data_IF_274844597786
#
_entry.id   IF_274844597786
#
_cell.length_a   1.000
_cell.length_b   1.000
_cell.length_c   1.000
_cell.angle_alpha   90.00
_cell.angle_beta   90.00
_cell.angle_gamma   90.00
#
_symmetry.space_group_name_H-M   'P 1'
#
loop_
_entity.id
_entity.type
_entity.pdbx_description
1 polymer ?
#
# COMPACT_ATOMS: atom_id res chain seq x y z
N UNK A 1 -40.57 -35.32 35.20
CA UNK A 1 -39.23 -35.46 35.28
C UNK A 1 -38.25 -35.27 34.26
N UNK A 2 -37.43 -33.98 34.26
CA UNK A 2 -36.93 -33.91 33.32
C UNK A 2 -35.87 -34.44 32.39
N UNK A 3 -36.24 -34.52 31.14
CA UNK A 3 -35.11 -35.30 30.02
C UNK A 3 -34.19 -34.86 29.98
N UNK A 4 -33.05 -34.98 30.68
CA UNK A 4 -31.77 -33.99 30.12
C UNK A 4 -31.34 -34.52 28.92
N UNK A 5 -31.72 -33.71 27.93
CA UNK A 5 -31.13 -33.40 26.68
C UNK A 5 -29.61 -33.78 27.12
N UNK A 6 -28.50 -34.61 26.73
CA UNK A 6 -27.01 -34.60 27.20
C UNK A 6 -26.47 -33.91 25.84
N UNK A 7 -25.82 -32.72 25.59
CA UNK A 7 -25.82 -31.61 24.43
C UNK A 7 -24.65 -32.54 24.58
N UNK A 8 -24.26 -33.54 23.26
CA UNK A 8 -23.00 -33.93 22.94
C UNK A 8 -21.75 -33.45 22.52
N UNK A 9 -21.12 -32.67 23.27
CA UNK A 9 -20.01 -32.03 22.74
C UNK A 9 -19.09 -32.35 21.93
N UNK A 10 -18.82 -31.81 20.81
CA UNK A 10 -17.84 -32.23 19.89
C UNK A 10 -16.64 -31.50 20.21
N UNK A 11 -15.79 -32.37 20.96
CA UNK A 11 -14.58 -32.20 21.53
C UNK A 11 -13.50 -31.63 20.30
N UNK A 12 -13.67 -32.28 19.02
CA UNK A 12 -12.88 -32.30 18.19
C UNK A 12 -13.26 -30.37 17.37
N UNK A 13 -14.62 -30.15 17.35
CA UNK A 13 -15.17 -28.84 17.08
C UNK A 13 -14.63 -28.05 18.57
N UNK A 14 -14.48 -27.94 19.45
CA UNK A 14 -13.81 -26.95 20.62
C UNK A 14 -12.53 -26.79 20.05
N UNK A 15 -11.74 -27.59 19.74
CA UNK A 15 -10.22 -27.47 19.92
C UNK A 15 -10.20 -27.09 18.59
N UNK A 16 -10.78 -26.97 17.42
CA UNK A 16 -11.20 -26.34 16.48
C UNK A 16 -11.30 -24.72 16.71
N UNK A 17 -12.39 -24.58 16.82
CA UNK A 17 -12.73 -23.00 18.00
C UNK A 17 -11.56 -22.34 18.60
N UNK A 18 -11.18 -22.95 19.63
CA UNK A 18 -10.08 -22.41 20.64
C UNK A 18 -8.71 -22.08 19.33
N UNK A 19 -8.49 -23.09 18.64
CA UNK A 19 -7.06 -22.77 17.61
C UNK A 19 -7.29 -21.41 16.70
N UNK A 20 -8.56 -21.40 16.03
CA UNK A 20 -8.77 -20.26 15.27
C UNK A 20 -8.50 -19.15 16.44
N UNK A 21 -9.74 -19.18 17.47
CA UNK A 21 -9.65 -18.23 18.11
C UNK A 21 -7.98 -17.37 18.74
N UNK A 22 -7.15 -18.38 19.44
CA UNK A 22 -5.54 -17.95 19.57
C UNK A 22 -4.95 -17.41 17.71
N UNK A 23 -5.05 -18.22 16.96
CA UNK A 23 -4.64 -17.35 15.61
C UNK A 23 -4.95 -16.00 15.57
N UNK A 24 -6.67 -15.51 15.60
CA UNK A 24 -6.73 -14.39 15.67
C UNK A 24 -6.48 -13.91 16.82
N UNK A 25 -6.78 -13.94 17.81
CA UNK A 25 -5.82 -13.20 19.04
C UNK A 25 -4.47 -12.45 18.57
N UNK A 26 -3.33 -13.64 18.00
CA UNK A 26 -2.16 -13.49 17.82
C UNK A 26 -1.97 -12.72 16.10
N UNK A 27 -2.63 -12.79 15.57
CA UNK A 27 -2.97 -11.90 14.43
C UNK A 27 -3.41 -10.53 14.95
N UNK A 28 -4.58 -10.09 15.75
CA UNK A 28 -4.57 -8.96 16.25
C UNK A 28 -3.61 -8.17 16.82
N UNK A 29 -2.37 -9.30 17.72
CA UNK A 29 -1.54 -8.47 18.49
C UNK A 29 -0.07 -7.99 17.17
N UNK A 30 -0.42 -8.95 16.55
CA UNK A 30 0.71 -8.87 15.31
C UNK A 30 0.51 -7.11 14.76
N UNK A 31 -0.63 -6.63 14.78
CA UNK A 31 -1.10 -5.30 13.93
C UNK A 31 -0.66 -4.33 15.60
N UNK A 32 -0.21 -4.79 16.35
CA UNK A 32 0.57 -3.32 17.31
C UNK A 32 1.97 -3.41 16.34
N UNK A 33 2.43 -4.65 16.25
CA UNK A 33 3.97 -4.87 15.87
C UNK A 33 4.37 -4.14 14.32
N UNK A 34 3.20 -3.36 13.31
CA UNK A 34 3.25 -3.65 12.05
C UNK A 34 4.70 -2.79 11.78
N UNK A 35 5.56 -3.05 11.08
CA UNK A 35 6.73 -2.39 10.69
C UNK A 35 6.54 -1.43 9.50
N UNK A 36 6.64 -0.35 9.76
CA UNK A 36 7.20 1.44 8.96
C UNK A 36 8.17 1.09 8.20
N UNK A 37 7.98 0.23 7.13
CA UNK A 37 8.96 0.25 6.57
C UNK A 37 8.95 1.36 5.35
N UNK A 38 10.03 2.74 6.04
CA UNK A 38 9.94 4.31 5.05
C UNK A 38 10.88 3.67 4.10
N UNK A 39 11.07 2.13 3.13
CA UNK A 39 11.53 2.02 2.25
C UNK A 39 10.73 2.57 0.92
N UNK A 40 10.65 3.31 -0.22
CA UNK A 40 9.92 3.54 -1.33
C UNK A 40 9.49 5.28 -0.92
N UNK A 41 9.59 6.03 -0.16
CA UNK A 41 9.15 7.43 0.14
C UNK A 41 7.36 7.35 0.51
N UNK A 42 7.07 9.30 0.77
CA UNK A 42 6.25 9.19 1.07
C UNK A 42 5.38 9.42 2.61
N UNK A 43 5.16 7.80 2.75
CA UNK A 43 4.51 7.48 4.02
C UNK A 43 4.81 6.23 4.28
N UNK A 44 6.09 5.99 3.63
CA UNK A 44 6.37 4.73 4.46
C UNK A 44 5.35 3.38 3.86
N UNK A 45 5.75 2.21 3.68
CA UNK A 45 5.02 0.84 3.75
C UNK A 45 4.38 0.07 4.79
N UNK A 46 3.58 -0.11 5.16
CA UNK A 46 3.33 -0.87 6.69
C UNK A 46 3.13 -2.66 6.05
N UNK A 47 4.15 -3.12 6.63
CA UNK A 47 4.05 -4.82 6.67
C UNK A 47 3.41 -5.39 7.96
N UNK A 48 1.99 -5.83 7.64
CA UNK A 48 1.19 -6.14 8.77
C UNK A 48 1.61 -7.84 8.63
N UNK A 49 1.83 -8.50 9.96
CA UNK A 49 2.58 -10.01 10.02
C UNK A 49 1.22 -10.53 10.34
N UNK A 50 -0.24 -10.36 10.25
CA UNK A 50 -1.78 -11.03 11.17
C UNK A 50 -1.79 -11.51 9.98
N UNK A 51 -1.57 -11.15 8.87
CA UNK A 51 -1.54 -12.43 7.43
C UNK A 51 -1.24 -13.93 8.08
N UNK A 52 0.05 -13.74 8.51
CA UNK A 52 0.36 -15.29 8.98
C UNK A 52 -0.06 -16.07 10.04
N UNK A 53 -1.03 -15.54 10.81
CA UNK A 53 -1.81 -16.06 11.67
C UNK A 53 -3.35 -16.23 11.36
N UNK A 54 -4.00 -15.80 10.45
CA UNK A 54 -5.05 -15.39 10.04
C UNK A 54 -5.13 -16.58 8.27
N UNK A 55 -3.81 -17.22 7.94
CA UNK A 55 -4.21 -18.01 6.95
C UNK A 55 -3.58 -19.36 7.57
N UNK A 56 -3.75 -19.40 9.32
CA UNK A 56 -3.31 -20.66 9.51
C UNK A 56 -4.71 -21.49 9.72
N UNK A 57 -5.79 -21.06 10.32
CA UNK A 57 -7.22 -20.99 10.36
C UNK A 57 -7.31 -21.83 9.15
N UNK A 58 -7.36 -21.57 7.97
CA UNK A 58 -7.78 -21.11 6.69
C UNK A 58 -6.88 -22.64 5.92
N UNK A 59 -5.79 -23.03 6.14
CA UNK A 59 -4.77 -23.93 5.94
C UNK A 59 -5.60 -25.28 7.00
N UNK A 60 -5.52 -25.19 7.83
CA UNK A 60 -5.97 -26.13 8.84
C UNK A 60 -7.03 -26.82 8.89
N UNK A 61 -8.46 -25.75 8.94
CA UNK A 61 -9.65 -25.81 9.34
C UNK A 61 -10.52 -26.04 7.45
N UNK A 62 -10.31 -24.97 6.53
CA UNK A 62 -10.94 -25.03 5.21
C UNK A 62 -11.02 -23.64 5.39
N UNK A 63 -11.74 -23.19 3.92
CA UNK A 63 -12.47 -22.04 3.23
C UNK A 63 -12.87 -21.21 4.80
N UNK A 64 -13.81 -21.65 5.28
CA UNK A 64 -15.15 -21.21 6.04
C UNK A 64 -14.52 -20.99 7.31
N UNK A 65 -13.06 -21.22 7.69
CA UNK A 65 -12.72 -21.67 9.01
C UNK A 65 -11.70 -20.22 8.62
N UNK A 66 -10.86 -20.17 7.38
CA UNK A 66 -10.41 -19.00 6.83
C UNK A 66 -10.90 -17.62 6.98
N UNK A 67 -11.90 -17.81 6.41
CA UNK A 67 -12.69 -16.08 5.95
C UNK A 67 -13.28 -15.84 7.25
N UNK A 68 -13.63 -16.75 8.08
CA UNK A 68 -14.23 -16.42 9.48
C UNK A 68 -13.42 -15.39 10.20
N UNK A 69 -12.04 -16.59 10.35
CA UNK A 69 -10.21 -15.76 11.39
C UNK A 69 -10.47 -14.37 10.50
N UNK A 70 -10.35 -14.37 9.53
CA UNK A 70 -9.89 -13.25 8.69
C UNK A 70 -10.47 -11.69 9.00
N UNK A 71 -12.14 -12.35 8.78
CA UNK A 71 -13.20 -10.95 8.94
C UNK A 71 -13.27 -10.37 10.51
N UNK A 72 -13.15 -11.86 11.51
CA UNK A 72 -12.68 -11.36 13.14
C UNK A 72 -11.56 -10.68 13.17
N UNK A 73 -10.47 -10.94 12.29
CA UNK A 73 -9.10 -10.12 12.66
C UNK A 73 -9.10 -8.32 12.15
N UNK A 74 -9.80 -8.63 10.93
CA UNK A 74 -10.30 -7.09 10.73
C UNK A 74 -10.73 -5.98 11.60
N UNK A 75 -12.02 -6.44 12.04
CA UNK A 75 -12.97 -6.14 13.30
C UNK A 75 -12.03 -5.90 14.19
N UNK A 76 -11.71 -7.10 15.12
CA UNK A 76 -10.77 -6.74 16.36
C UNK A 76 -9.39 -5.70 16.02
N UNK A 77 -8.66 -6.07 14.87
CA UNK A 77 -7.80 -4.83 14.51
C UNK A 77 -8.50 -3.35 14.01
N UNK A 78 -9.56 -3.21 13.47
CA UNK A 78 -10.09 -2.22 13.90
C UNK A 78 -10.37 -1.55 15.19
N UNK A 79 -10.68 -1.89 16.12
CA UNK A 79 -11.10 -1.67 17.62
C UNK A 79 -9.91 -1.50 18.09
N UNK A 80 -8.66 -2.30 18.42
CA UNK A 80 -7.05 -2.38 18.89
C UNK A 80 -6.65 -1.12 18.12
N UNK A 81 -6.32 -1.02 17.30
CA UNK A 81 -5.49 0.22 16.15
C UNK A 81 -6.46 0.64 15.57
N UNK A 82 -7.47 1.88 15.74
CA UNK A 82 -8.39 2.56 14.57
C UNK A 82 -7.10 3.38 14.24
N UNK A 83 -7.12 2.87 12.73
CA UNK A 83 -6.97 3.74 11.47
C UNK A 83 -7.88 4.82 10.67
N UNK A 84 -8.87 4.82 11.32
CA UNK A 84 -9.89 5.78 10.86
C UNK A 84 -11.35 5.30 10.82
N UNK A 85 -12.32 5.44 10.45
CA UNK A 85 -13.66 4.70 10.29
C UNK A 85 -13.64 3.56 9.58
N UNK A 86 -14.36 2.75 10.50
CA UNK A 86 -14.86 0.81 10.11
C UNK A 86 -15.73 1.17 9.12
N UNK A 87 -14.99 0.31 8.23
CA UNK A 87 -16.09 0.12 6.84
C UNK A 87 -16.09 -1.19 6.67
N UNK A 88 -17.26 -1.96 6.45
CA UNK A 88 -17.84 -3.54 6.24
C UNK A 88 -16.90 -4.12 5.44
N UNK A 89 -17.25 -3.60 3.95
CA UNK A 89 -16.49 -3.93 2.74
C UNK A 89 -15.09 -4.45 2.85
N UNK A 90 -14.61 -4.04 4.32
CA UNK A 90 -12.97 -4.42 3.80
C UNK A 90 -12.84 -5.66 5.22
N UNK A 91 -13.99 -5.64 6.01
CA UNK A 91 -14.66 -7.17 6.40
C UNK A 91 -14.86 -8.39 5.36
N UNK A 92 -15.82 -7.70 4.66
CA UNK A 92 -15.93 -8.86 3.57
C UNK A 92 -15.19 -9.13 2.60
N UNK A 93 -14.04 -8.00 2.45
CA UNK A 93 -12.76 -8.47 1.14
C UNK A 93 -12.09 -9.47 2.51
N UNK A 94 -11.72 -8.86 3.14
CA UNK A 94 -11.10 -10.05 4.47
C UNK A 94 -11.45 -11.23 4.25
N UNK A 95 -12.82 -11.36 4.66
CA UNK A 95 -13.72 -12.82 4.70
C UNK A 95 -13.38 -13.56 3.05
N UNK A 96 -13.67 -13.26 2.17
CA UNK A 96 -13.40 -13.21 0.95
C UNK A 96 -11.75 -14.01 0.75
N UNK A 97 -10.25 -13.09 1.22
CA UNK A 97 -9.47 -13.04 1.13
C UNK A 97 -9.71 -14.75 1.73
N UNK A 98 -10.04 -14.91 3.14
CA UNK A 98 -9.47 -15.88 3.98
C UNK A 98 -10.05 -17.17 3.07
N UNK A 99 -11.46 -17.06 2.81
CA UNK A 99 -12.45 -18.29 2.50
C UNK A 99 -11.25 -18.58 0.81
N UNK A 100 -10.85 -17.54 -0.20
CA UNK A 100 -10.00 -17.68 -1.27
C UNK A 100 -8.62 -18.89 -0.42
N UNK A 101 -8.06 -18.13 0.47
CA UNK A 101 -6.48 -18.95 0.86
C UNK A 101 -6.99 -20.58 0.90
N UNK A 102 -8.23 -20.24 1.95
CA UNK A 102 -8.57 -22.15 1.99
C UNK A 102 -9.40 -23.03 0.68
N UNK A 103 -9.22 -22.30 -0.45
CA UNK A 103 -9.89 -23.15 -1.35
C UNK A 103 -8.79 -23.54 -1.95
N UNK A 104 -7.97 -22.29 -2.29
CA UNK A 104 -6.99 -22.44 -3.22
C UNK A 104 -5.88 -23.64 -2.59
N UNK A 105 -5.70 -23.49 -1.45
CA UNK A 105 -5.11 -24.52 -0.94
C UNK A 105 -5.51 -26.02 -1.19
N UNK A 106 -6.65 -26.13 -0.73
CA UNK A 106 -7.40 -27.07 -0.88
C UNK A 106 -6.99 -27.94 -2.10
N UNK A 107 -7.67 -27.06 -3.39
CA UNK A 107 -7.41 -27.23 -4.88
C UNK A 107 -5.92 -27.81 -5.67
N UNK A 108 -4.88 -27.11 -4.85
CA UNK A 108 -3.29 -27.36 -5.06
C UNK A 108 -2.96 -28.40 -4.26
N UNK A 109 -3.78 -29.26 -3.55
CA UNK A 109 -3.48 -30.57 -2.82
C UNK A 109 -2.97 -31.77 -3.79
N UNK A 110 -3.29 -31.39 -4.20
CA UNK A 110 -3.34 -32.84 -5.53
C UNK A 110 -2.42 -32.79 -6.88
N UNK A 111 -1.88 -31.28 -6.91
CA UNK A 111 -0.42 -31.23 -7.96
C UNK A 111 0.51 -31.80 -7.20
N UNK A 112 1.25 -32.32 -8.18
CA UNK A 112 2.66 -32.57 -7.64
C UNK A 112 3.88 -31.87 -7.52
N UNK A 113 4.71 -32.55 -6.68
CA UNK A 113 5.56 -31.51 -5.67
C UNK A 113 6.55 -30.80 -7.14
N UNK A 114 7.09 -31.76 -8.00
CA UNK A 114 7.74 -31.38 -9.61
C UNK A 114 6.77 -30.26 -9.83
N UNK A 115 6.21 -30.37 -10.87
CA UNK A 115 5.32 -29.12 -10.94
C UNK A 115 5.28 -27.92 -10.31
N UNK A 116 5.17 -28.01 -9.17
CA UNK A 116 5.26 -26.61 -8.56
C UNK A 116 6.34 -26.03 -8.48
N UNK A 117 7.56 -26.77 -8.08
CA UNK A 117 8.80 -26.39 -8.64
C UNK A 117 9.13 -25.51 -9.61
N UNK A 118 8.69 -25.83 -10.85
CA UNK A 118 8.75 -26.26 -12.30
C UNK A 118 7.67 -24.41 -12.41
N UNK A 119 6.42 -24.36 -12.12
CA UNK A 119 5.95 -22.74 -11.87
C UNK A 119 5.85 -21.98 -10.98
N UNK A 120 6.74 -22.54 -9.95
CA UNK A 120 7.41 -21.41 -8.86
C UNK A 120 8.39 -20.79 -9.31
N UNK A 121 9.69 -21.47 -9.92
CA UNK A 121 11.10 -21.39 -10.68
C UNK A 121 10.41 -20.09 -11.73
N UNK A 122 9.26 -20.24 -12.60
CA UNK A 122 9.31 -20.09 -13.96
C UNK A 122 9.01 -18.27 -13.40
N UNK A 123 8.07 -18.22 -12.05
CA UNK A 123 7.15 -17.33 -11.83
C UNK A 123 8.12 -16.85 -11.24
N UNK A 124 9.11 -17.03 -10.44
CA UNK A 124 10.35 -16.42 -9.58
C UNK A 124 11.57 -15.73 -10.75
N UNK A 125 11.75 -16.69 -11.47
CA UNK A 125 12.57 -16.28 -12.57
C UNK A 125 11.83 -15.12 -13.24
N UNK A 126 10.51 -14.80 -13.70
CA UNK A 126 9.81 -13.96 -14.60
C UNK A 126 9.98 -12.63 -13.54
N UNK A 127 9.81 -13.03 -12.65
CA UNK A 127 10.05 -11.54 -11.04
C UNK A 127 11.46 -11.06 -11.56
N UNK A 128 11.92 -11.61 -11.33
CA UNK A 128 13.68 -11.38 -11.21
C UNK A 128 13.94 -10.86 -12.64
N UNK A 129 13.79 -11.19 -13.38
CA UNK A 129 13.78 -10.53 -15.27
C UNK A 129 13.04 -9.15 -15.33
N UNK A 130 11.82 -9.12 -15.14
CA UNK A 130 11.02 -7.89 -15.20
C UNK A 130 11.68 -6.95 -13.87
N UNK A 131 12.54 -7.15 -13.01
CA UNK A 131 12.57 -6.13 -11.75
C UNK A 131 14.25 -5.74 -12.34
N UNK A 132 14.69 -6.89 -12.76
CA UNK A 132 16.55 -6.57 -13.32
C UNK A 132 16.08 -5.65 -14.75
N UNK A 133 15.10 -5.62 -15.67
CA UNK A 133 14.59 -4.81 -17.05
C UNK A 133 14.34 -3.29 -16.66
N UNK A 134 13.62 -3.08 -15.79
CA UNK A 134 12.80 -2.25 -15.08
C UNK A 134 14.24 -1.44 -14.80
N UNK A 135 15.23 -2.07 -14.18
CA UNK A 135 16.41 -1.40 -13.45
C UNK A 135 17.43 -0.89 -14.12
N UNK A 136 17.57 -2.11 -15.65
CA UNK A 136 18.47 -1.04 -16.31
C UNK A 136 18.07 -0.18 -17.49
N UNK A 137 16.62 -0.42 -17.85
CA UNK A 137 16.17 0.90 -18.70
C UNK A 137 15.47 2.02 -17.60
N UNK A 138 15.49 2.19 -16.84
CA UNK A 138 15.20 2.83 -15.80
C UNK A 138 16.96 3.89 -15.58
N UNK A 139 17.76 3.19 -15.46
CA UNK A 139 19.03 3.47 -15.59
C UNK A 139 19.47 4.12 -16.49
N UNK A 140 19.18 3.22 -17.69
CA UNK A 140 19.57 3.73 -18.98
C UNK A 140 18.97 5.63 -19.47
N UNK A 141 17.71 5.44 -19.12
CA UNK A 141 17.38 6.60 -19.49
C UNK A 141 17.34 7.85 -18.25
N UNK A 142 18.23 7.46 -17.22
CA UNK A 142 18.36 8.65 -16.41
C UNK A 142 17.83 8.84 -15.00
N UNK A 143 16.27 7.85 -15.35
CA UNK A 143 15.49 8.52 -14.34
C UNK A 143 15.88 7.70 -12.71
N UNK A 144 16.84 6.95 -12.81
CA UNK A 144 17.54 5.97 -11.52
C UNK A 144 18.46 5.14 -11.68
N UNK A 145 19.04 5.72 -10.89
CA UNK A 145 20.56 4.70 -10.89
C UNK A 145 20.82 3.79 -9.60
N UNK A 146 20.08 4.34 -8.60
CA UNK A 146 20.12 3.99 -6.86
C UNK A 146 19.29 2.06 -6.91
N UNK A 147 19.67 1.82 -6.37
CA UNK A 147 19.13 0.10 -5.90
C UNK A 147 17.64 0.27 -5.37
N UNK A 148 17.53 1.25 -4.11
CA UNK A 148 16.51 1.74 -3.61
C UNK A 148 16.65 3.55 -4.40
N UNK A 149 15.35 3.81 -4.83
CA UNK A 149 15.18 5.08 -5.17
C UNK A 149 14.40 5.89 -3.72
N UNK A 150 14.87 7.81 -4.23
CA UNK A 150 14.89 8.54 -2.92
C UNK A 150 14.40 9.79 -3.50
N UNK A 151 13.67 10.47 -3.15
CA UNK A 151 12.77 11.43 -4.06
C UNK A 151 14.03 12.46 -4.48
N UNK A 152 15.25 12.11 -3.96
CA UNK A 152 16.65 13.11 -3.84
C UNK A 152 17.36 12.35 -5.47
N UNK A 153 17.29 11.06 -5.38
CA UNK A 153 17.94 10.66 -6.63
C UNK A 153 17.50 10.46 -7.97
N UNK A 154 16.22 10.88 -7.96
CA UNK A 154 14.86 10.40 -9.21
C UNK A 154 15.03 12.26 -9.68
N UNK A 155 14.68 12.19 -11.06
CA UNK A 155 14.80 13.47 -11.88
C UNK A 155 12.90 14.41 -11.26
N UNK A 156 12.96 15.38 -11.57
CA UNK A 156 12.06 16.28 -11.78
C UNK A 156 10.86 16.84 -12.41
N UNK A 157 9.81 16.51 -12.56
CA UNK A 157 8.28 16.67 -13.68
C UNK A 157 9.22 16.64 -14.79
N UNK A 158 9.18 18.32 -14.97
CA UNK A 158 10.28 19.06 -16.35
C UNK A 158 11.08 17.95 -17.11
N UNK A 159 12.54 18.02 -16.02
CA UNK A 159 12.89 16.88 -16.59
C UNK A 159 12.88 15.35 -17.18
N UNK A 160 11.49 15.04 -16.70
CA UNK A 160 11.42 13.42 -17.13
C UNK A 160 10.06 14.06 -18.85
N UNK A 161 9.64 15.40 -18.35
CA UNK A 161 8.42 15.25 -19.51
C UNK A 161 9.74 15.59 -21.42
N UNK A 162 10.83 16.23 -20.69
CA UNK A 162 11.45 16.78 -21.76
C UNK A 162 12.73 15.62 -22.45
N UNK A 163 12.24 14.16 -21.32
CA UNK A 163 13.31 13.72 -21.63
C UNK A 163 12.79 12.95 -23.14
N UNK A 164 13.66 11.90 -23.46
CA UNK A 164 13.45 11.18 -24.72
C UNK A 164 13.28 9.47 -24.49
N UNK A 165 12.62 9.58 -23.21
CA UNK A 165 12.46 7.82 -22.28
C UNK A 165 11.87 6.60 -23.55
N UNK A 166 12.50 5.52 -23.22
CA UNK A 166 12.33 4.05 -23.43
C UNK A 166 10.82 4.12 -23.07
N UNK A 167 10.09 3.33 -23.90
CA UNK A 167 8.64 2.44 -23.52
C UNK A 167 8.60 2.10 -21.68
N UNK A 168 9.49 1.22 -21.69
CA UNK A 168 9.55 0.83 -20.53
C UNK A 168 9.91 1.92 -19.01
N UNK A 169 10.31 2.96 -19.31
CA UNK A 169 10.53 4.05 -18.44
C UNK A 169 8.89 4.69 -18.38
N UNK A 170 8.71 4.70 -19.38
CA UNK A 170 7.57 5.49 -19.72
C UNK A 170 6.25 4.58 -18.62
N UNK A 171 6.19 3.19 -18.83
CA UNK A 171 5.12 2.37 -18.04
C UNK A 171 5.04 3.45 -16.27
N UNK A 172 6.59 3.53 -16.30
CA UNK A 172 5.92 4.30 -14.49
C UNK A 172 6.48 5.92 -14.55
N UNK A 173 6.83 5.93 -15.43
CA UNK A 173 6.78 7.43 -15.24
C UNK A 173 5.46 8.02 -15.85
N UNK A 174 5.19 7.84 -16.53
CA UNK A 174 3.12 8.58 -16.71
C UNK A 174 2.10 7.89 -16.21
N UNK A 175 2.24 6.94 -14.99
CA UNK A 175 1.87 6.96 -14.21
C UNK A 175 2.12 8.01 -12.77
N UNK A 176 2.84 8.53 -12.97
CA UNK A 176 2.95 9.70 -11.68
C UNK A 176 2.45 10.84 -12.21
N UNK A 177 0.88 11.16 -11.75
CA UNK A 177 0.09 12.26 -12.12
C UNK A 177 0.21 13.23 -11.23
N UNK A 178 0.98 12.82 -10.21
CA UNK A 178 1.26 14.07 -8.72
C UNK A 178 1.59 14.95 -9.69
N UNK A 179 1.15 16.47 -8.87
CA UNK A 179 2.32 17.91 -9.28
C UNK A 179 3.03 18.19 -7.88
N UNK A 180 3.92 19.03 -7.98
CA UNK A 180 4.64 19.47 -7.12
C UNK A 180 3.59 20.70 -6.44
N UNK A 181 3.83 21.05 -5.29
CA UNK A 181 3.20 21.91 -4.49
C UNK A 181 4.84 22.95 -3.95
N UNK A 182 4.33 24.45 -4.83
CA UNK A 182 5.48 25.20 -4.32
C UNK A 182 4.85 26.18 -3.44
N UNK A 183 5.43 26.07 -2.51
CA UNK A 183 4.63 26.74 -0.92
C UNK A 183 5.72 28.31 -0.58
N UNK A 184 4.47 29.43 -0.89
CA UNK A 184 5.55 30.37 -0.56
C UNK A 184 5.65 30.84 0.90
N UNK A 185 6.64 31.22 1.20
CA UNK A 185 7.09 30.96 2.86
C UNK A 185 7.71 32.56 2.82
N UNK A 186 7.62 33.43 2.15
CA UNK A 186 8.13 34.76 2.14
C UNK A 186 7.52 35.41 0.76
N UNK A 187 7.39 36.79 1.13
CA UNK A 187 6.41 37.50 -0.02
C UNK A 187 7.14 39.05 0.24
N UNK A 188 7.48 39.31 -0.72
CA UNK A 188 8.32 40.96 -0.61
C UNK A 188 6.88 42.00 0.16
N UNK A 189 7.58 42.62 0.94
CA UNK A 189 7.25 43.92 1.44
C UNK A 189 6.58 45.30 0.41
N UNK A 190 5.18 44.96 -0.02
CA UNK A 190 4.49 45.90 -1.04
C UNK A 190 3.34 46.20 -0.27
N UNK A 191 2.41 47.42 -0.67
CA UNK A 191 1.25 47.81 -0.05
C UNK A 191 0.05 46.94 -1.05
N UNK A 192 0.41 46.78 -2.31
CA UNK A 192 -0.54 45.62 -3.20
C UNK A 192 0.36 44.57 -3.22
N UNK A 193 0.19 43.00 -3.12
CA UNK A 193 0.58 41.61 -3.58
C UNK A 193 0.22 40.97 -4.51
N UNK A 194 0.57 40.88 -5.58
CA UNK A 194 -0.48 39.91 -6.70
C UNK A 194 0.84 38.17 -6.28
N UNK A 195 0.15 37.61 -6.13
CA UNK A 195 0.07 36.04 -5.80
C UNK A 195 0.73 35.35 -7.30
N UNK A 196 2.26 34.99 -7.64
CA UNK A 196 2.32 34.39 -8.47
C UNK A 196 1.78 33.18 -9.06
N UNK A 197 1.69 32.75 -10.20
CA UNK A 197 1.30 31.44 -10.98
C UNK A 197 2.37 30.82 -11.15
N UNK A 198 3.06 29.68 -11.14
CA UNK A 198 4.31 29.40 -10.92
C UNK A 198 4.46 28.00 -12.23
N UNK A 199 5.46 28.27 -13.37
CA UNK A 199 5.69 27.04 -14.17
C UNK A 199 7.23 26.68 -13.52
N UNK A 200 7.61 25.21 -13.36
CA UNK A 200 9.07 25.08 -13.53
C UNK A 200 9.30 24.22 -13.97
N UNK A 201 10.50 24.24 -14.77
CA UNK A 201 11.22 23.45 -15.61
C UNK A 201 10.02 23.34 -16.95
N UNK A 202 9.29 24.11 -17.02
CA UNK A 202 8.42 24.13 -18.52
C UNK A 202 7.04 23.74 -18.21
N UNK A 203 6.77 22.83 -16.74
CA UNK A 203 5.75 22.38 -16.36
C UNK A 203 4.72 23.58 -15.16
N UNK A 204 3.50 23.56 -15.69
CA UNK A 204 2.47 24.41 -14.59
C UNK A 204 2.91 23.34 -13.01
N UNK A 205 2.86 24.06 -11.62
CA UNK A 205 3.20 23.67 -10.65
C UNK A 205 2.09 24.45 -9.83
N UNK A 206 1.39 23.71 -8.87
CA UNK A 206 0.60 23.89 -7.44
C UNK A 206 1.48 24.75 -6.73
N UNK A 207 0.63 26.27 -6.27
CA UNK A 207 0.70 27.61 -6.02
C UNK A 207 0.27 27.15 -4.31
N UNK A 208 1.12 27.58 -3.02
CA UNK A 208 0.14 27.24 -2.08
C UNK A 208 1.12 28.86 -1.03
N UNK A 209 0.28 29.77 0.07
CA UNK A 209 1.17 30.43 0.49
C UNK A 209 0.93 29.73 2.10
N UNK A 210 1.87 29.71 2.14
CA UNK A 210 1.90 28.78 4.07
C UNK A 210 2.11 29.73 4.95
N UNK A 211 2.00 29.40 6.22
CA UNK A 211 2.38 30.12 7.41
C UNK A 211 3.37 30.75 7.53
N UNK A 212 2.90 32.28 7.97
CA UNK A 212 4.25 33.49 7.60
C UNK A 212 4.58 33.50 6.67
N UNK A 213 4.25 33.42 5.29
CA UNK A 213 4.44 33.61 4.05
C UNK A 213 4.54 35.63 3.98
N UNK A 214 3.68 36.19 5.26
CA UNK A 214 3.54 37.42 5.40
C UNK A 214 3.70 38.09 6.27
N UNK A 215 4.63 37.22 7.34
CA UNK A 215 4.97 37.54 8.61
C UNK A 215 5.69 39.08 9.03
N UNK A 216 6.45 39.15 7.42
CA UNK A 216 7.53 40.41 7.34
C UNK A 216 6.77 41.63 6.26
N UNK A 217 5.77 41.68 6.43
CA UNK A 217 4.85 42.47 5.51
C UNK A 217 4.57 44.06 6.34
N UNK A 218 5.43 45.04 6.54
CA UNK A 218 4.64 45.76 7.45
C UNK A 218 3.71 46.71 6.63
N UNK A 219 4.11 46.99 5.07
CA UNK A 219 3.05 47.76 4.06
C UNK A 219 1.85 46.78 3.66
N UNK A 220 1.76 45.66 3.97
CA UNK A 220 0.80 45.05 2.75
C UNK A 220 -0.63 45.85 2.97
N UNK A 221 -1.74 45.79 2.51
CA UNK A 221 -3.01 46.36 2.21
C UNK A 221 -3.61 45.60 1.61
N UNK A 222 -3.17 44.99 0.70
CA UNK A 222 -3.85 44.00 -0.08
C UNK A 222 -3.15 42.69 -0.68
N UNK A 223 -3.89 41.96 -1.11
CA UNK A 223 -3.53 40.44 -1.60
C UNK A 223 -4.58 39.71 -2.60
N UNK A 224 -3.40 39.59 -3.97
CA UNK A 224 -4.24 39.15 -5.18
C UNK A 224 -4.09 37.86 -5.27
N UNK A 225 -5.33 36.71 -5.31
CA UNK A 225 -4.94 35.44 -5.31
C UNK A 225 -5.72 35.23 -6.54
N UNK A 226 -4.67 34.47 -7.54
CA UNK A 226 -5.20 33.70 -8.39
C UNK A 226 -5.58 32.41 -8.53
N UNK A 227 -6.60 32.01 -9.42
CA UNK A 227 -7.07 30.70 -9.62
C UNK A 227 -6.19 29.56 -9.04
N UNK A 228 -5.15 29.60 -9.40
CA UNK A 228 -4.30 28.41 -9.51
C UNK A 228 -3.63 28.73 -7.94
N UNK A 229 -3.73 29.48 -7.24
CA UNK A 229 -2.92 29.34 -5.59
C UNK A 229 -3.83 28.35 -5.09
N UNK A 230 -3.90 27.58 -5.02
CA UNK A 230 -4.95 26.26 -4.21
C UNK A 230 -5.10 26.69 -2.54
N UNK A 231 -4.16 27.47 -1.94
CA UNK A 231 -5.21 27.66 -0.46
C UNK A 231 -3.96 28.68 -0.11
N UNK A 232 -4.44 29.66 0.81
CA UNK A 232 -3.55 30.42 1.69
C UNK A 232 -3.89 30.37 3.05
N UNK A 233 -2.98 30.26 3.96
CA UNK A 233 -2.55 30.45 5.34
C UNK A 233 -3.21 31.75 5.79
N UNK A 234 -4.18 31.96 6.05
CA UNK A 234 -4.48 32.80 7.31
C UNK A 234 -4.33 33.29 8.81
N UNK A 235 -3.73 33.85 9.18
CA UNK A 235 -3.46 34.29 10.74
C UNK A 235 -3.68 35.76 11.42
N UNK A 236 -4.64 36.13 12.15
CA UNK A 236 -4.95 37.46 12.55
C UNK A 236 -4.25 38.53 12.72
N UNK A 237 -2.63 38.26 12.21
CA UNK A 237 -1.94 39.67 11.80
C UNK A 237 -2.32 39.98 10.29
N UNK A 238 -3.22 39.50 9.92
CA UNK A 238 -3.91 39.64 8.75
C UNK A 238 -5.74 40.29 8.38
N UNK A 239 -5.50 40.47 9.85
CA UNK A 239 -6.98 40.85 9.57
C UNK A 239 -7.76 42.64 9.33
N UNK A 240 -6.28 43.30 8.75
CA UNK A 240 -7.10 44.66 8.22
C UNK A 240 -5.94 44.15 6.74
N UNK A 241 -5.62 43.41 6.00
CA UNK A 241 -5.46 42.78 4.77
C UNK A 241 -6.78 42.28 3.80
N UNK A 242 -7.01 42.78 2.62
CA UNK A 242 -8.12 42.70 1.85
C UNK A 242 -7.47 42.25 1.12
N UNK A 243 -8.30 40.77 0.85
CA UNK A 243 -7.73 39.44 -0.18
C UNK A 243 -8.86 39.70 -1.46
N UNK A 244 -8.11 40.00 -2.91
CA UNK A 244 -9.04 39.59 -3.85
C UNK A 244 -8.71 38.38 -4.23
N UNK A 245 -10.03 37.53 -4.37
CA UNK A 245 -9.83 36.46 -4.75
C UNK A 245 -11.40 35.74 -5.32
N UNK A 246 -11.36 35.33 -6.31
CA UNK A 246 -12.43 34.49 -7.41
C UNK A 246 -13.27 33.59 -6.66
N UNK A 247 -14.61 33.98 -6.22
CA UNK A 247 -15.22 32.65 -5.42
C UNK A 247 -15.09 31.52 -6.18
N UNK A 248 -14.75 30.99 -7.45
CA UNK A 248 -14.36 29.84 -8.39
C UNK A 248 -12.91 29.20 -7.85
N UNK A 249 -12.37 30.39 -7.22
CA UNK A 249 -10.92 29.82 -6.53
C UNK A 249 -11.07 28.56 -5.73
N UNK A 250 -9.62 27.47 -5.10
CA UNK A 250 -9.99 27.23 -4.47
C UNK A 250 -9.84 27.49 -3.11
N UNK A 251 -9.05 28.49 -2.88
CA UNK A 251 -8.83 29.16 -1.75
C UNK A 251 -10.01 29.96 -1.44
N UNK A 252 -10.71 30.28 -1.96
CA UNK A 252 -12.08 30.66 -0.96
C UNK A 252 -12.88 30.68 -0.15
N UNK A 253 -13.11 29.12 -0.23
CA UNK A 253 -13.73 28.80 1.46
C UNK A 253 -13.43 28.69 2.05
N UNK A 254 -11.60 28.57 1.90
CA UNK A 254 -10.88 28.96 3.45
C UNK A 254 -10.87 29.97 4.15
N UNK A 255 -10.31 30.89 2.92
CA UNK A 255 -10.19 32.39 3.27
C UNK A 255 -11.23 33.07 4.15
N UNK A 256 -12.85 32.37 3.13
CA UNK A 256 -13.78 33.02 4.13
C UNK A 256 -14.43 32.39 5.27
N UNK A 257 -13.89 31.07 5.76
CA UNK A 257 -14.20 30.73 6.82
C UNK A 257 -13.78 31.12 8.19
N UNK A 258 -12.32 31.28 7.68
CA UNK A 258 -10.96 32.20 8.64
C UNK A 258 -11.43 33.81 8.83
N UNK A 259 -12.45 33.88 8.56
CA UNK A 259 -12.95 35.21 8.40
C UNK A 259 -12.07 36.94 8.22
N UNK A 260 -11.33 35.88 6.63
CA UNK A 260 -10.76 37.39 5.91
C UNK A 260 -11.82 38.35 5.20
N UNK A 261 -11.17 39.17 5.53
CA UNK A 261 -12.08 40.37 4.54
C UNK A 261 -11.72 40.27 2.96
N UNK A 262 -12.78 39.53 2.07
CA UNK A 262 -12.87 39.42 0.64
C UNK A 262 -13.92 40.14 -0.06
N UNK A 263 -12.83 40.45 -1.07
CA UNK A 263 -13.39 41.06 -2.44
C UNK A 263 -13.18 40.11 -4.09
N UNK A 264 -14.41 39.73 -4.53
CA UNK A 264 -15.03 38.78 -5.33
C UNK A 264 -14.42 39.45 -6.78
N UNK A 265 -15.05 40.82 -7.15
CA UNK A 265 -14.59 42.14 -8.21
C UNK A 265 -13.34 42.78 -8.30
N UNK A 266 -12.55 42.11 -9.35
CA UNK A 266 -11.17 42.79 -9.56
C UNK A 266 -10.81 42.25 -10.58
N UNK A 267 -9.85 43.19 -11.53
CA UNK A 267 -8.97 42.48 -12.59
C UNK A 267 -7.81 42.09 -12.02
N UNK A 268 -7.02 41.38 -12.52
CA UNK A 268 -5.79 40.81 -12.17
C UNK A 268 -4.91 40.78 -13.96
N UNK A 269 -4.08 41.01 -13.73
CA UNK A 269 -2.72 40.95 -14.45
C UNK A 269 -2.11 40.05 -13.60
N UNK A 270 -1.91 38.47 -14.60
CA UNK A 270 -1.25 37.46 -14.34
C UNK A 270 0.16 37.75 -13.87
N UNK A 271 0.62 37.46 -12.62
CA UNK A 271 2.11 37.31 -12.90
C UNK A 271 2.62 35.84 -12.77
N UNK A 272 3.30 35.52 -13.97
CA UNK A 272 3.81 34.17 -14.12
C UNK A 272 5.13 34.39 -13.93
N UNK A 273 5.70 33.10 -13.26
CA UNK A 273 7.19 32.95 -12.51
C UNK A 273 7.36 32.02 -13.38
N UNK A 274 8.68 31.78 -13.98
CA UNK A 274 9.14 30.82 -14.61
C UNK A 274 10.95 29.90 -13.71
N UNK A 275 10.43 29.11 -12.92
CA UNK A 275 12.00 28.79 -12.12
C UNK A 275 12.35 27.95 -12.87
N UNK A 276 13.75 27.68 -12.95
CA UNK A 276 14.64 26.58 -13.48
C UNK A 276 15.44 26.29 -13.26
N UNK A 277 16.16 26.60 -12.30
CA UNK A 277 17.59 26.44 -11.27
C UNK A 277 17.30 26.17 -10.37
N UNK A 278 18.11 24.64 -9.94
CA UNK A 278 18.13 23.85 -8.89
C UNK A 278 18.81 24.97 -7.95
N UNK A 279 18.28 25.70 -7.17
CA UNK A 279 18.95 26.67 -6.04
C UNK A 279 17.64 27.01 -5.38
N UNK A 280 17.84 28.13 -4.42
CA UNK A 280 16.78 28.81 -3.55
C UNK A 280 15.82 29.56 -4.51
N UNK A 281 14.41 28.48 -4.12
CA UNK A 281 13.10 29.39 -5.09
C UNK A 281 12.93 30.33 -4.87
N UNK A 282 13.58 31.58 -5.39
CA UNK A 282 13.32 32.65 -5.13
C UNK A 282 13.07 33.83 -6.29
N UNK A 283 12.69 34.56 -6.51
CA UNK A 283 12.14 35.08 -7.58
C UNK A 283 11.02 36.61 -6.73
N UNK A 284 11.46 38.24 -7.49
CA UNK A 284 11.53 39.03 -7.06
C UNK A 284 11.04 39.28 -5.42
N UNK A 285 11.71 38.87 -4.51
CA UNK A 285 11.37 39.15 -3.17
C UNK A 285 10.41 37.50 -2.67
N UNK A 286 9.61 37.22 -3.60
CA UNK A 286 9.27 35.99 -3.42
C UNK A 286 10.16 34.99 -2.70
N UNK A 287 10.36 33.83 -1.73
CA UNK A 287 10.60 32.86 -1.39
C UNK A 287 9.95 31.81 -1.49
N UNK A 288 9.76 30.24 -2.27
CA UNK A 288 9.11 29.14 -1.95
C UNK A 288 10.00 27.74 -1.39
N UNK A 289 8.82 26.91 -1.66
CA UNK A 289 9.78 25.48 -0.64
C UNK A 289 8.76 24.79 -1.53
N UNK A 290 8.89 23.66 -1.93
CA UNK A 290 8.53 22.36 -2.29
C UNK A 290 8.40 20.97 -1.71
N UNK A 291 7.45 20.52 -1.91
CA UNK A 291 7.18 19.32 -1.07
C UNK A 291 7.50 18.35 -1.64
N UNK A 292 8.41 18.14 -2.74
CA UNK A 292 8.49 16.97 -3.40
C UNK A 292 8.00 15.36 -3.79
N UNK A 293 6.33 16.20 -3.94
CA UNK A 293 5.04 14.93 -3.97
C UNK A 293 5.68 14.34 -5.23
N UNK A 294 5.78 14.90 -6.93
CA UNK A 294 6.03 14.22 -7.41
C UNK A 294 7.20 13.17 -7.82
N UNK A 295 8.31 14.00 -7.12
CA UNK A 295 10.01 13.07 -7.03
C UNK A 295 9.18 12.24 -5.84
N UNK A 296 9.16 11.96 -5.07
CA UNK A 296 8.67 10.72 -4.21
C UNK A 296 7.52 10.09 -4.48
N UNK A 297 6.85 10.47 -5.26
CA UNK A 297 5.87 9.20 -5.82
C UNK A 297 6.62 8.38 -7.24
N UNK A 298 7.20 9.01 -7.68
CA UNK A 298 8.12 8.70 -8.62
C UNK A 298 9.27 7.83 -8.14
N UNK A 299 9.80 8.10 -7.10
CA UNK A 299 10.82 6.83 -5.90
C UNK A 299 10.39 5.78 -5.78
N UNK A 300 8.98 5.96 -5.26
CA UNK A 300 8.18 4.89 -5.07
C UNK A 300 7.78 3.93 -6.09
N UNK A 301 7.13 4.23 -7.23
CA UNK A 301 7.08 3.37 -8.08
C UNK A 301 8.19 3.07 -9.03
N UNK A 302 9.29 4.18 -8.68
CA UNK A 302 10.50 3.21 -9.74
C UNK A 302 11.49 2.07 -8.36
N UNK A 303 11.21 2.29 -7.05
CA UNK A 303 11.74 1.04 -6.00
C UNK A 303 10.62 -0.17 -6.02
N UNK A 304 9.45 0.22 -6.37
CA UNK A 304 8.50 -0.86 -6.38
C UNK A 304 8.99 -2.12 -7.94
N UNK A 305 9.02 -1.33 -9.11
CA UNK A 305 9.15 -2.36 -10.14
C UNK A 305 11.06 -2.88 -10.35
N UNK A 306 11.22 -1.95 -9.48
CA UNK A 306 13.07 -2.16 -9.04
C UNK A 306 13.80 -3.17 -8.03
N UNK A 307 13.45 -2.74 -7.23
CA UNK A 307 13.78 -3.17 -6.22
C UNK A 307 12.67 -4.23 -5.35
N UNK A 308 11.43 -3.97 -5.19
CA UNK A 308 10.63 -4.87 -4.62
C UNK A 308 10.17 -6.18 -5.57
N UNK A 309 10.29 -6.07 -7.11
CA UNK A 309 10.40 -7.05 -7.71
C UNK A 309 11.61 -8.06 -7.89
N UNK A 310 12.78 -7.45 -7.96
CA UNK A 310 14.15 -8.08 -7.88
C UNK A 310 13.73 -9.45 -6.57
N UNK A 311 13.84 -8.60 -5.40
CA UNK A 311 14.03 -9.19 -4.40
C UNK A 311 12.76 -10.42 -4.16
N UNK A 312 11.51 -10.21 -4.91
CA UNK A 312 10.65 -11.11 -4.75
C UNK A 312 10.89 -12.19 -5.75
N UNK A 313 11.72 -11.99 -6.81
CA UNK A 313 12.55 -12.87 -7.91
C UNK A 313 13.65 -13.81 -7.05
N UNK A 314 14.65 -13.16 -6.62
CA UNK A 314 15.93 -13.65 -5.46
C UNK A 314 14.99 -14.62 -4.27
N UNK A 315 14.43 -13.68 -3.59
CA UNK A 315 13.94 -14.41 -2.38
C UNK A 315 12.75 -16.06 -2.88
N UNK A 316 11.98 -15.66 -3.46
CA UNK A 316 11.94 -16.63 -4.24
C UNK A 316 12.08 -17.97 -4.52
N UNK A 317 13.33 -17.42 -5.44
CA UNK A 317 14.36 -18.76 -5.91
C UNK A 317 14.77 -19.26 -4.99
N UNK A 318 14.85 -18.47 -3.93
CA UNK A 318 15.89 -18.93 -2.58
C UNK A 318 14.96 -19.82 -2.15
N UNK A 319 13.67 -19.63 -2.16
CA UNK A 319 12.40 -20.33 -0.99
C UNK A 319 12.25 -21.90 -2.23
N UNK A 320 12.26 -21.94 -3.52
CA UNK A 320 12.39 -23.03 -4.70
C UNK A 320 13.64 -23.64 -4.00
N UNK A 321 14.79 -23.37 -4.08
CA UNK A 321 16.20 -23.92 -3.29
C UNK A 321 16.43 -24.69 -2.60
N UNK A 322 15.55 -24.02 -1.22
CA UNK A 322 15.84 -24.39 0.22
C UNK A 322 14.79 -25.72 0.30
N UNK A 323 13.82 -25.57 -0.41
CA UNK A 323 12.68 -26.57 -0.59
C UNK A 323 12.88 -27.80 -1.46
N UNK A 324 13.78 -27.52 -2.74
CA UNK A 324 14.42 -28.38 -3.00
C UNK A 324 15.10 -29.43 -2.61
N UNK A 325 16.42 -28.54 -2.22
CA UNK A 325 17.40 -29.11 -1.18
C UNK A 325 16.75 -29.78 0.20
N UNK A 326 16.06 -28.92 1.16
CA UNK A 326 15.07 -29.94 1.88
C UNK A 326 14.36 -30.89 1.65
N UNK A 327 13.30 -31.52 0.65
CA UNK A 327 13.38 -32.55 0.27
C UNK A 327 14.09 -33.66 -0.46
N UNK A 328 15.39 -33.34 -1.14
CA UNK A 328 16.51 -34.15 -0.62
C UNK A 328 17.45 -34.80 0.30
N UNK A 329 17.03 -33.47 1.27
CA UNK A 329 17.67 -34.19 2.87
C UNK A 329 16.53 -34.96 3.27
N UNK A 330 15.16 -34.74 3.66
CA UNK A 330 14.17 -35.34 4.11
C UNK A 330 13.70 -35.75 3.17
N UNK A 331 13.28 -36.96 2.62
CA UNK A 331 12.54 -37.62 1.41
C UNK A 331 11.05 -37.94 2.25
N UNK A 332 11.04 -38.46 3.25
CA UNK A 332 9.74 -38.41 3.88
C UNK A 332 9.08 -37.11 4.71
N UNK A 333 8.94 -36.02 4.58
CA UNK A 333 8.53 -34.71 5.14
C UNK A 333 7.81 -34.01 3.80
N UNK A 334 6.66 -33.62 4.28
CA UNK A 334 6.06 -32.69 3.06
C UNK A 334 6.60 -31.25 3.10
N UNK A 335 6.76 -30.62 2.00
CA UNK A 335 7.17 -29.72 1.45
C UNK A 335 5.88 -28.55 1.39
N UNK A 336 5.57 -28.03 1.91
CA UNK A 336 4.52 -26.48 1.70
C UNK A 336 4.78 -25.50 1.24
N UNK A 337 6.23 -24.51 1.00
CA UNK A 337 6.35 -23.52 0.84
C UNK A 337 6.07 -23.04 -0.41
N UNK A 338 5.95 -23.54 -1.57
CA UNK A 338 5.02 -23.03 -3.12
C UNK A 338 3.99 -22.66 -3.14
N UNK A 339 3.45 -24.30 -2.20
CA UNK A 339 1.98 -24.21 -1.87
C UNK A 339 1.17 -23.19 -1.21
N UNK A 340 1.97 -22.72 0.11
CA UNK A 340 1.40 -21.46 0.92
C UNK A 340 1.56 -20.43 0.48
N UNK A 341 2.52 -20.17 -0.74
CA UNK A 341 2.86 -18.80 -1.34
C UNK A 341 2.14 -18.79 -2.33
N UNK A 342 1.51 -19.70 -2.76
CA UNK A 342 0.62 -19.88 -4.08
C UNK A 342 -0.95 -19.28 -3.69
N UNK A 343 -1.28 -20.01 -2.86
CA UNK A 343 -2.70 -19.95 -1.49
C UNK A 343 -2.65 -18.53 -1.41
N UNK A 344 -1.69 -18.03 -0.79
CA UNK A 344 -1.55 -16.40 -0.34
C UNK A 344 -1.43 -15.48 -1.28
N UNK A 345 -0.98 -15.66 -2.30
CA UNK A 345 -0.48 -14.66 -3.73
C UNK A 345 -1.83 -14.92 -4.57
N UNK A 346 -2.45 -15.68 -4.40
CA UNK A 346 -3.82 -15.62 -5.26
C UNK A 346 -5.31 -14.80 -4.24
N UNK A 347 -5.06 -15.08 -3.24
CA UNK A 347 -6.02 -14.15 -2.79
C UNK A 347 -5.22 -12.86 -2.38
N UNK A 348 -4.02 -12.80 -2.27
CA UNK A 348 -3.60 -11.28 -2.27
C UNK A 348 -3.81 -10.32 -3.50
N UNK A 349 -3.81 -10.90 -4.65
CA UNK A 349 -4.09 -10.39 -6.34
C UNK A 349 -5.67 -10.21 -5.98
N UNK A 350 -6.25 -10.69 -5.41
CA UNK A 350 -7.40 -10.76 -5.59
C UNK A 350 -8.64 -9.72 -4.27
N UNK A 351 -7.62 -9.73 -3.39
CA UNK A 351 -8.69 -8.49 -2.08
C UNK A 351 -7.70 -7.36 -2.65
N UNK A 352 -6.53 -7.10 -3.17
CA UNK A 352 -5.46 -5.65 -3.78
C UNK A 352 -6.35 -5.23 -4.61
N UNK A 353 -7.04 -6.06 -5.16
CA UNK A 353 -8.05 -5.86 -6.66
C UNK A 353 -9.28 -4.84 -5.94
N UNK A 354 -9.82 -5.98 -5.11
CA UNK A 354 -11.63 -5.79 -4.82
C UNK A 354 -11.18 -4.15 -4.03
N UNK A 355 -10.21 -4.30 -2.89
CA UNK A 355 -9.75 -2.95 -1.59
C UNK A 355 -9.39 -2.00 -2.72
N UNK A 356 -8.86 -2.03 -4.00
CA UNK A 356 -8.65 -0.85 -4.72
C UNK A 356 -9.63 -0.45 -5.24
N UNK A 357 -10.67 -1.01 -6.01
CA UNK A 357 -12.05 -0.67 -6.66
C UNK A 357 -12.53 -0.08 -5.08
N UNK A 358 -12.53 -0.48 -3.93
CA UNK A 358 -13.46 -0.07 -2.78
C UNK A 358 -12.90 1.44 -2.49
N UNK A 359 -11.45 1.57 -2.39
CA UNK A 359 -10.44 2.98 -2.35
C UNK A 359 -10.97 3.86 -3.27
N UNK A 360 -10.59 3.37 -4.61
CA UNK A 360 -11.04 4.52 -5.89
C UNK A 360 -13.00 4.73 -5.98
N UNK A 361 -13.36 3.77 -6.00
CA UNK A 361 -15.02 4.22 -5.74
C UNK A 361 -15.23 4.91 -4.50
N UNK A 362 -15.44 4.67 -3.60
CA UNK A 362 -15.82 4.92 -2.48
C UNK A 362 -14.80 5.34 -1.16
N UNK A 363 -13.72 5.28 -0.62
CA UNK A 363 -13.18 6.04 0.14
C UNK A 363 -12.45 7.44 -0.78
N UNK A 364 -11.98 7.13 -1.38
CA UNK A 364 -11.04 8.36 -1.99
C UNK A 364 -11.41 8.76 -3.24
N UNK A 365 -13.36 8.55 -3.33
CA UNK A 365 -13.93 8.81 -4.85
C UNK A 365 -13.46 10.37 -4.68
N UNK A 366 -13.21 11.60 -4.14
CA UNK A 366 -12.75 12.60 -4.63
C UNK A 366 -11.45 12.70 -4.81
N UNK A 367 -10.42 11.99 -4.18
CA UNK A 367 -9.43 12.40 -5.00
C UNK A 367 -7.96 11.19 -5.72
N UNK A 368 -9.01 10.09 -5.94
CA UNK A 368 -8.64 8.63 -6.84
C UNK A 368 -9.49 8.45 -8.07
N UNK A 369 -10.61 9.21 -7.65
CA UNK A 369 -11.80 8.97 -9.06
C UNK A 369 -10.87 9.19 -10.57
N UNK A 370 -10.11 10.13 -10.63
CA UNK A 370 -9.70 10.92 -11.45
C UNK A 370 -8.40 10.39 -12.61
N UNK A 371 -7.66 8.80 -11.44
CA UNK A 371 -6.44 8.12 -11.68
C UNK A 371 -6.97 7.03 -12.44
N UNK A 372 -6.72 6.79 -13.36
CA UNK A 372 -6.84 5.04 -14.06
C UNK A 372 -6.85 4.06 -12.90
N UNK A 373 -7.15 3.00 -13.14
CA UNK A 373 -7.61 1.88 -11.97
C UNK A 373 -6.25 1.13 -11.76
N UNK A 374 -5.11 0.91 -13.05
CA UNK A 374 -4.09 0.07 -12.97
C UNK A 374 -2.80 0.96 -12.32
N UNK A 375 -2.93 2.27 -12.38
CA UNK A 375 -2.19 3.62 -11.76
C UNK A 375 -2.11 2.80 -10.23
N UNK A 376 -3.33 3.10 -9.70
CA UNK A 376 -3.34 2.97 -8.07
C UNK A 376 -3.28 1.56 -7.63
N UNK A 377 -3.53 0.20 -8.58
CA UNK A 377 -3.43 -1.16 -8.18
C UNK A 377 -1.70 -1.16 -8.56
N UNK A 378 -1.28 -0.99 -9.34
CA UNK A 378 0.20 -1.61 -10.21
C UNK A 378 1.57 -1.67 -8.31
N UNK A 379 1.61 -0.27 -7.65
CA UNK A 379 2.30 -0.72 -6.45
C UNK A 379 1.64 -1.27 -5.60
N UNK A 380 0.37 -1.34 -5.52
CA UNK A 380 0.11 -2.21 -4.31
C UNK A 380 -0.19 -3.42 -4.73
N UNK A 381 -0.01 -4.36 -5.76
CA UNK A 381 -0.08 -5.53 -6.30
C UNK A 381 1.63 -5.66 -6.03
N UNK A 382 2.29 -4.99 -6.63
CA UNK A 382 3.71 -5.36 -6.31
C UNK A 382 4.37 -5.42 -5.16
N UNK A 383 3.25 -4.64 -4.13
CA UNK A 383 4.01 -4.92 -2.31
C UNK A 383 3.04 -6.19 -1.69
N UNK A 384 1.60 -6.84 -2.23
CA UNK A 384 1.24 -7.55 -1.60
C UNK A 384 2.28 -8.89 -2.73
N UNK A 385 3.02 -8.85 -4.04
CA UNK A 385 4.06 -9.88 -3.94
C UNK A 385 4.85 -10.25 -3.12
N UNK A 386 5.48 -9.08 -2.61
CA UNK A 386 6.49 -9.04 -1.94
C UNK A 386 6.74 -9.51 -0.08
N UNK A 387 5.35 -9.20 0.29
CA UNK A 387 4.32 -9.52 1.50
C UNK A 387 4.20 -10.83 2.01
N UNK A 388 3.64 -11.20 0.60
CA UNK A 388 3.56 -12.86 0.12
C UNK A 388 4.35 -14.02 -0.02
N UNK A 389 5.77 -13.49 -0.61
CA UNK A 389 7.18 -14.57 -0.06
C UNK A 389 7.50 -14.51 1.59
N UNK A 390 7.35 -13.15 1.89
CA UNK A 390 7.52 -13.34 3.29
C UNK A 390 6.56 -14.00 4.05
N UNK A 391 5.36 -13.87 4.08
CA UNK A 391 4.61 -14.53 4.85
C UNK A 391 4.73 -15.84 4.03
N UNK A 392 4.93 -16.81 3.34
CA UNK A 392 4.97 -17.99 2.96
C UNK A 392 6.21 -18.81 3.62
N UNK A 393 7.31 -17.95 4.11
CA UNK A 393 8.40 -18.46 4.58
C UNK A 393 7.75 -19.04 6.56
N UNK A 394 7.70 -17.49 7.10
CA UNK A 394 6.85 -17.65 8.31
C UNK A 394 6.04 -18.66 8.31
N UNK A 395 4.63 -18.85 7.33
CA UNK A 395 3.50 -19.78 8.05
C UNK A 395 4.11 -21.36 7.20
N UNK A 396 5.36 -21.31 6.54
CA UNK A 396 6.22 -22.69 6.28
C UNK A 396 6.31 -23.16 7.90
N UNK A 397 7.18 -22.73 8.10
CA UNK A 397 8.31 -22.81 9.54
C UNK A 397 6.94 -23.10 10.86
N UNK A 398 6.07 -22.52 10.78
CA UNK A 398 5.18 -22.57 12.03
C UNK A 398 4.33 -23.63 11.40
N UNK A 399 3.70 -23.77 10.07
CA UNK A 399 3.12 -25.07 9.79
C UNK A 399 3.87 -26.41 10.59
N UNK A 400 5.00 -26.06 10.45
CA UNK A 400 5.94 -27.52 10.60
C UNK A 400 5.75 -27.43 11.96
N UNK A 401 6.01 -26.91 12.94
CA UNK A 401 5.95 -26.80 14.16
C UNK A 401 4.24 -27.17 14.76
N UNK A 402 3.01 -27.00 13.99
CA UNK A 402 1.89 -27.31 14.57
C UNK A 402 2.05 -28.84 13.94
N UNK A 403 2.23 -28.70 13.17
CA UNK A 403 2.65 -30.91 12.73
C UNK A 403 2.33 -31.42 13.97
N UNK A 404 4.10 -31.27 14.30
CA UNK A 404 4.50 -31.96 15.63
C UNK A 404 3.84 -31.76 16.52
N UNK A 405 2.96 -30.66 17.09
CA UNK A 405 2.49 -30.38 18.42
C UNK A 405 0.66 -30.70 17.90
N UNK A 406 0.23 -30.63 17.27
CA UNK A 406 -1.22 -31.05 17.45
C UNK A 406 -1.26 -32.49 16.24
N UNK A 407 -0.09 -33.37 15.81
CA UNK A 407 -0.28 -34.42 15.09
C UNK A 407 -0.88 -34.90 14.49
N UNK A 408 -1.30 -33.47 13.08
CA UNK A 408 -1.94 -33.45 12.24
C UNK A 408 -1.81 -33.26 10.99
N UNK A 409 -1.67 -34.38 10.29
CA UNK A 409 -1.88 -34.20 8.55
C UNK A 409 -2.24 -33.42 8.19
N UNK A 410 -1.55 -32.23 7.09
CA UNK A 410 -2.49 -31.21 6.43
C UNK A 410 -2.57 -31.89 5.08
N UNK A 411 -2.04 -32.90 4.55
CA UNK A 411 -2.58 -33.46 3.40
C UNK A 411 -3.73 -34.13 3.10
N UNK A 412 -4.21 -34.59 4.14
CA UNK A 412 -5.09 -35.35 4.26
C UNK A 412 -6.80 -35.08 3.68
N UNK A 413 -7.47 -35.27 2.62
CA UNK A 413 -8.87 -35.12 2.61
C UNK A 413 -9.77 -34.99 3.56
N UNK A 414 -10.59 -34.48 4.05
CA UNK A 414 -11.40 -34.64 5.57
C UNK A 414 -11.99 -36.07 5.86
N UNK A 415 -12.11 -37.26 4.98
CA UNK A 415 -12.88 -37.88 4.51
C UNK A 415 -11.72 -39.20 5.16
N UNK A 416 -10.52 -39.14 5.22
CA UNK A 416 -9.41 -40.05 6.26
C UNK A 416 -9.44 -38.82 7.61
N UNK A 417 -9.97 -38.22 8.29
CA UNK A 417 -9.83 -37.76 9.58
C UNK A 417 -11.55 -38.00 10.29
N UNK A 418 -12.55 -38.46 8.88
CA UNK A 418 -13.62 -38.91 9.71
C UNK A 418 -13.74 -40.60 9.91
N UNK A 419 -12.06 -41.36 9.29
CA UNK A 419 -11.85 -42.40 9.83
C UNK A 419 -11.33 -42.86 11.24
N UNK A 420 -10.58 -41.66 11.22
CA UNK A 420 -9.51 -41.56 12.79
C UNK A 420 -9.45 -41.53 13.34
N UNK A 421 -10.75 -40.57 13.73
CA UNK A 421 -11.80 -40.51 15.03
C UNK A 421 -12.65 -41.62 15.09
N UNK A 422 -13.19 -42.55 14.41
CA UNK A 422 -14.20 -43.32 14.10
C UNK A 422 -13.37 -44.63 14.92
N UNK A 423 -11.85 -45.34 14.73
CA UNK A 423 -10.90 -45.68 14.74
C UNK A 423 -10.74 -45.42 16.17
N UNK A 424 -10.23 -44.44 17.08
CA UNK A 424 -10.08 -44.08 18.16
C UNK A 424 -10.97 -44.16 19.07
N UNK A 425 -12.20 -44.23 18.78
CA UNK A 425 -13.52 -44.58 19.84
C UNK A 425 -13.59 -46.30 19.94
N UNK A 426 -13.28 -46.75 18.72
CA UNK A 426 -13.09 -48.74 18.83
C UNK A 426 -12.46 -49.14 19.43
N UNK A 427 -11.28 -48.47 20.08
CA UNK A 427 -10.25 -49.36 20.76
C UNK A 427 -10.76 -49.04 22.30
N UNK A 428 -11.30 -48.31 23.16
CA UNK A 428 -11.80 -48.40 23.76
C UNK A 428 -12.99 -49.14 25.35
N UNK A 429 -13.32 -49.83 23.83
CA UNK A 429 -14.50 -50.63 24.38
C UNK A 429 -14.39 -52.38 24.41
#
# INVERSE_FOLDING_TARGET
MSEKTKIKIDKAAIRRICITAMCIGLGALCNLFSLNIVIFGGSGMKIGLAGIFTTLPAILYGPFYGGAASAAADIIGCIIAPSGPYNPLYTLTAFAGGFVKGLVWRLLSHVNKKTFRIIGTACFALFLALGVIFYAFLGADGINCSVIATAKSVPEKGEVNSAGLSFVSRLITDRVHTTDTFTLTSVPDEENVVLPSVTYLGEKVTVAAGKGAFANCASLKSVYVPDAVKSVAYDESLADVTFYVSENAKSYAALKEAGAKIVTEFELAPVSVALDSKGAFEYGGYKFTTNDSYRTNLAMYVSFATFALTLAGLTGLLLVLAEFLYSRLRKSEPTYALRVFASIFVCEMLVTTLNTVILKEMTYASSWASYPFIVVWIPRAIEGVFICVIQAYAITVLLKVLKRALKVDFDLPRSALKRKDTDAGAADG
#
